data_IF_666863604124
#
_entry.id   IF_666863604124
#
_cell.length_a   1.000
_cell.length_b   1.000
_cell.length_c   1.000
_cell.angle_alpha   90.00
_cell.angle_beta   90.00
_cell.angle_gamma   90.00
#
_symmetry.space_group_name_H-M   'P 1'
#
loop_
_entity.id
_entity.type
_entity.pdbx_description
1 polymer ?
#
# COMPACT_ATOMS: atom_id res chain seq x y z
N UNK A 1 -20.77 -9.76 -9.19
CA UNK A 1 -20.04 -8.12 -9.98
C UNK A 1 -20.26 -6.65 -9.23
N UNK A 2 -19.18 -6.28 -8.71
CA UNK A 2 -19.32 -4.95 -8.75
C UNK A 2 -17.30 -4.32 -8.37
N UNK A 3 -16.66 -4.88 -8.52
CA UNK A 3 -15.17 -4.68 -8.72
C UNK A 3 -15.09 -3.55 -10.29
N UNK A 4 -15.84 -3.26 -11.37
CA UNK A 4 -15.30 -2.25 -11.90
C UNK A 4 -16.09 -1.11 -11.45
N UNK A 5 -14.75 0.02 -11.58
CA UNK A 5 -15.13 1.82 -11.45
C UNK A 5 -13.98 2.14 -10.91
N UNK A 6 -14.32 3.22 -10.37
CA UNK A 6 -13.24 4.31 -9.66
C UNK A 6 -13.06 3.93 -8.21
N UNK A 7 -12.12 3.87 -7.75
CA UNK A 7 -11.79 3.85 -6.29
C UNK A 7 -10.58 4.25 -5.98
N UNK A 8 -10.11 4.41 -4.50
CA UNK A 8 -9.44 5.04 -3.90
C UNK A 8 -8.69 4.38 -2.73
N UNK A 9 -7.05 4.82 -2.90
CA UNK A 9 -6.32 4.22 -1.17
C UNK A 9 -5.22 4.73 -1.11
N UNK A 10 -4.94 4.44 -0.11
CA UNK A 10 -3.47 5.23 0.50
C UNK A 10 -2.40 4.97 0.43
N UNK A 11 -1.57 5.94 -0.05
CA UNK A 11 -0.10 5.73 -0.59
C UNK A 11 0.63 6.38 0.69
N UNK A 12 2.12 6.20 0.74
CA UNK A 12 2.88 6.83 0.74
C UNK A 12 3.51 7.83 -0.37
N UNK A 13 3.82 9.09 0.08
CA UNK A 13 4.28 9.96 -1.29
C UNK A 13 3.56 11.55 -0.75
N UNK A 14 3.97 12.57 -1.67
CA UNK A 14 3.46 14.01 -1.86
C UNK A 14 1.88 14.14 -2.24
N UNK A 15 0.89 12.67 -2.14
CA UNK A 15 -0.24 12.66 -2.77
C UNK A 15 -0.34 11.27 -1.53
N UNK A 16 -1.30 11.59 -0.85
CA UNK A 16 -1.81 10.82 0.36
C UNK A 16 -3.24 9.35 -0.22
N UNK A 17 -3.32 9.86 -0.94
CA UNK A 17 -4.34 9.57 -1.47
C UNK A 17 -3.86 8.91 -3.07
N UNK A 18 -4.44 7.76 -3.97
CA UNK A 18 -4.17 7.21 -5.18
C UNK A 18 -5.46 6.47 -5.60
N UNK A 19 -5.81 7.48 -6.92
CA UNK A 19 -7.18 6.79 -7.82
C UNK A 19 -6.55 6.00 -8.17
N UNK A 20 -7.84 4.72 -8.21
CA UNK A 20 -7.32 3.49 -8.50
C UNK A 20 -8.95 3.35 -10.13
N UNK A 21 -8.00 3.43 -11.21
CA UNK A 21 -9.09 2.71 -11.87
C UNK A 21 -9.64 0.71 -12.01
N UNK A 22 -10.52 0.66 -11.79
CA UNK A 22 -10.73 -1.05 -12.52
C UNK A 22 -11.40 -1.46 -13.53
N UNK A 23 -10.95 -1.62 -14.49
CA UNK A 23 -11.82 -2.01 -15.49
C UNK A 23 -12.12 -3.12 -16.27
N UNK A 24 -12.32 -3.42 -16.96
CA UNK A 24 -12.80 -5.01 -17.69
C UNK A 24 -11.45 -5.94 -17.94
N UNK A 25 -10.66 -5.04 -18.51
CA UNK A 25 -9.13 -5.27 -19.12
C UNK A 25 -7.75 -4.68 -18.43
N UNK A 26 -8.18 -3.54 -17.37
CA UNK A 26 -6.71 -3.35 -16.77
C UNK A 26 -7.19 -2.75 -15.62
N UNK A 27 -5.96 -2.50 -14.79
CA UNK A 27 -6.12 -1.63 -13.47
C UNK A 27 -5.13 -0.85 -14.40
N UNK A 28 -5.62 1.10 -13.87
CA UNK A 28 -5.23 2.10 -13.72
C UNK A 28 -4.59 2.51 -12.80
N UNK A 29 -3.71 3.13 -12.24
CA UNK A 29 -3.12 3.68 -10.97
C UNK A 29 -2.46 5.14 -11.17
N UNK A 30 -3.39 5.95 -10.43
CA UNK A 30 -3.31 7.02 -11.25
C UNK A 30 -2.04 7.58 -10.17
N UNK A 31 -0.65 8.02 -10.75
CA UNK A 31 0.27 8.85 -9.86
C UNK A 31 0.71 7.85 -8.60
N UNK A 32 1.07 7.05 -8.13
CA UNK A 32 1.73 6.95 -7.32
C UNK A 32 3.00 7.78 -6.81
N UNK A 33 3.28 8.70 -6.05
CA UNK A 33 4.35 8.58 -6.13
C UNK A 33 5.49 7.17 -5.55
N UNK A 34 7.10 7.72 -6.01
CA UNK A 34 7.67 6.02 -5.29
C UNK A 34 7.70 6.10 -4.41
N UNK A 35 7.65 4.68 -3.74
CA UNK A 35 7.28 4.11 -2.20
C UNK A 35 8.93 5.07 -1.49
N UNK A 36 8.19 5.87 -0.66
CA UNK A 36 9.81 6.27 0.36
C UNK A 36 10.13 5.41 1.32
N UNK A 37 11.00 4.40 0.79
CA UNK A 37 11.78 3.53 1.90
C UNK A 37 12.66 4.27 3.16
N UNK A 38 13.19 5.48 2.43
CA UNK A 38 14.04 6.35 3.24
C UNK A 38 13.76 7.87 3.32
N UNK A 39 14.05 8.31 4.81
CA UNK A 39 14.77 9.76 4.42
C UNK A 39 15.21 10.42 3.85
N UNK A 40 15.25 10.95 2.80
CA UNK A 40 15.88 11.79 1.99
C UNK A 40 16.24 11.13 0.50
N UNK A 41 15.10 11.71 -0.55
CA UNK A 41 15.57 12.05 -2.29
C UNK A 41 16.19 11.11 -2.59
N UNK A 42 16.09 9.98 -3.18
CA UNK A 42 15.87 9.25 -4.27
C UNK A 42 15.58 8.21 -4.73
N UNK A 43 14.18 8.43 -5.24
CA UNK A 43 13.38 7.89 -5.68
C UNK A 43 13.98 8.77 -6.99
N UNK A 44 13.88 8.25 -7.97
CA UNK A 44 14.42 8.46 -9.52
C UNK A 44 12.82 9.59 -9.72
N UNK A 45 13.79 10.88 -9.62
CA UNK A 45 12.86 11.98 -10.34
C UNK A 45 12.47 11.69 -11.48
N UNK A 46 11.27 10.81 -11.83
CA UNK A 46 10.72 10.32 -13.33
C UNK A 46 10.22 11.69 -13.61
N UNK A 47 10.69 12.33 -14.05
CA UNK A 47 9.81 13.62 -14.89
C UNK A 47 8.89 12.82 -15.74
N UNK A 48 8.99 11.78 -15.90
CA UNK A 48 7.34 11.09 -16.90
C UNK A 48 6.54 10.60 -15.75
N UNK A 49 5.28 11.32 -15.86
CA UNK A 49 4.50 11.39 -14.70
C UNK A 49 3.44 10.70 -14.98
N UNK A 50 3.29 9.63 -15.36
CA UNK A 50 2.14 8.84 -16.35
C UNK A 50 2.02 7.46 -15.67
N UNK A 51 0.43 7.62 -15.67
CA UNK A 51 -0.19 6.68 -15.15
C UNK A 51 0.42 5.08 -15.25
N UNK A 52 0.26 4.35 -14.11
CA UNK A 52 0.40 2.91 -14.15
C UNK A 52 -0.41 2.12 -14.90
N UNK A 53 -0.17 1.39 -15.80
CA UNK A 53 -1.12 0.55 -16.34
C UNK A 53 -0.88 -0.67 -16.19
N UNK A 54 -2.09 -1.45 -15.51
CA UNK A 54 -1.74 -2.87 -15.45
C UNK A 54 -3.02 -3.66 -16.43
N UNK A 55 -2.53 -4.27 -17.89
CA UNK A 55 -2.65 -4.96 -18.30
C UNK A 55 -3.36 -6.16 -17.92
N UNK A 56 -4.88 -6.60 -17.46
CA UNK A 56 -5.32 -8.56 -17.24
C UNK A 56 -5.16 -9.10 -18.55
N UNK A 57 -4.21 -9.90 -18.61
CA UNK A 57 -4.19 -11.23 -19.41
C UNK A 57 -5.10 -11.95 -18.97
N UNK A 58 -5.69 -12.93 -17.90
CA UNK A 58 -6.58 -13.66 -17.55
C UNK A 58 -7.39 -13.09 -15.97
N UNK A 59 -8.38 -13.54 -15.56
CA UNK A 59 -9.33 -13.56 -14.76
C UNK A 59 -9.84 -14.68 -14.41
N UNK A 60 -9.83 -15.22 -12.78
CA UNK A 60 -9.96 -16.56 -12.28
C UNK A 60 -11.13 -16.05 -11.34
N UNK A 61 -12.38 -16.48 -10.98
CA UNK A 61 -13.22 -16.40 -10.05
C UNK A 61 -12.97 -17.54 -9.01
N UNK A 62 -12.86 -17.62 -7.93
CA UNK A 62 -12.74 -18.77 -6.76
C UNK A 62 -12.79 -18.03 -5.85
N UNK A 63 -13.12 -19.12 -4.35
CA UNK A 63 -12.69 -18.62 -3.41
C UNK A 63 -13.85 -17.68 -2.58
N UNK A 64 -14.50 -16.70 -3.23
CA UNK A 64 -14.95 -15.47 -3.26
C UNK A 64 -14.35 -14.27 -3.54
N UNK A 65 -12.96 -14.43 -4.35
CA UNK A 65 -12.24 -13.63 -5.21
C UNK A 65 -12.07 -13.27 -5.97
N UNK A 66 -11.69 -12.46 -6.80
CA UNK A 66 -11.38 -12.39 -8.40
C UNK A 66 -10.14 -12.45 -8.55
N UNK A 67 -9.38 -13.67 -8.74
CA UNK A 67 -7.63 -13.10 -9.24
C UNK A 67 -7.49 -12.63 -10.82
N UNK A 68 -6.66 -11.50 -10.76
CA UNK A 68 -6.17 -10.89 -12.09
C UNK A 68 -4.83 -11.58 -11.95
N UNK A 69 -4.47 -11.81 -13.29
CA UNK A 69 -2.99 -12.57 -13.93
C UNK A 69 -2.71 -11.19 -14.69
N UNK A 70 -1.59 -10.49 -14.32
CA UNK A 70 -0.60 -9.74 -15.22
C UNK A 70 0.67 -10.35 -15.73
N UNK A 71 1.20 -9.55 -16.54
CA UNK A 71 2.79 -10.17 -17.19
C UNK A 71 3.48 -8.75 -17.31
N UNK A 72 4.47 -9.16 -16.35
CA UNK A 72 5.83 -7.61 -16.72
C UNK A 72 6.30 -7.76 -17.76
N UNK A 73 7.08 -6.68 -18.14
CA UNK A 73 7.94 -6.33 -19.04
C UNK A 73 9.36 -7.76 -19.55
N UNK A 74 9.29 -8.09 -18.68
CA UNK A 74 10.27 -9.42 -18.63
C UNK A 74 9.89 -10.56 -18.94
N UNK A 75 8.73 -10.83 -18.78
CA UNK A 75 7.70 -11.97 -19.14
C UNK A 75 7.48 -12.78 -18.45
N UNK A 76 7.78 -12.23 -16.94
CA UNK A 76 6.87 -12.66 -15.41
C UNK A 76 5.67 -12.94 -14.92
N UNK A 77 4.55 -13.80 -14.93
CA UNK A 77 3.42 -13.60 -14.66
C UNK A 77 2.99 -13.17 -12.51
N UNK A 78 2.29 -12.31 -12.52
CA UNK A 78 1.34 -11.52 -11.42
C UNK A 78 0.19 -12.27 -11.41
N UNK A 79 0.38 -12.52 -9.52
CA UNK A 79 -1.68 -12.38 -9.56
C UNK A 79 -2.05 -11.87 -8.45
N UNK A 80 -2.95 -10.81 -8.59
CA UNK A 80 -3.48 -10.09 -7.75
C UNK A 80 -4.82 -10.46 -7.33
N UNK A 81 -5.77 -10.46 -5.98
CA UNK A 81 -6.97 -10.61 -5.96
C UNK A 81 -7.86 -9.93 -5.49
N UNK A 82 -9.12 -10.03 -5.84
CA UNK A 82 -9.59 -8.72 -5.27
C UNK A 82 -10.83 -9.48 -4.93
N UNK A 83 -10.97 -8.70 -3.20
CA UNK A 83 -12.34 -9.60 -2.95
C UNK A 83 -13.39 -8.65 -2.04
N UNK A 84 -14.50 -8.34 -1.86
CA UNK A 84 -15.20 -7.16 -1.70
C UNK A 84 -15.19 -7.41 0.23
N UNK A 85 -14.91 -6.26 0.86
CA UNK A 85 -15.64 -6.46 2.08
C UNK A 85 -16.91 -6.97 2.30
N UNK A 86 -17.04 -7.39 3.82
CA UNK A 86 -18.83 -8.10 3.75
C UNK A 86 -19.57 -7.05 4.17
N UNK A 87 -19.68 -5.46 4.18
CA UNK A 87 -20.28 -4.20 3.87
C UNK A 87 -20.58 -3.90 2.55
N UNK A 88 -19.46 -4.39 1.82
CA UNK A 88 -19.66 -4.13 -0.26
C UNK A 88 -18.84 -2.54 0.16
N UNK A 89 -18.97 -1.92 0.50
CA UNK A 89 -18.10 -0.84 1.22
C UNK A 89 -16.75 -0.47 0.38
N UNK A 90 -16.26 -1.49 0.46
CA UNK A 90 -14.66 -1.17 0.06
C UNK A 90 -14.18 -2.69 -0.74
N UNK A 91 -13.01 -2.63 -1.00
CA UNK A 91 -12.31 -3.74 -2.13
C UNK A 91 -11.09 -3.98 -1.58
N UNK A 92 -10.69 -5.22 -0.84
CA UNK A 92 -9.40 -5.49 -0.27
C UNK A 92 -8.62 -6.06 -1.57
N UNK A 93 -7.57 -5.71 -1.74
CA UNK A 93 -6.59 -6.32 -3.23
C UNK A 93 -5.39 -7.03 -2.57
N UNK A 94 -5.80 -8.03 -2.76
CA UNK A 94 -4.36 -8.58 -2.68
C UNK A 94 -3.41 -9.23 -3.26
N UNK A 95 -2.01 -8.93 -3.15
CA UNK A 95 -1.10 -9.15 -3.93
C UNK A 95 -0.58 -10.48 -3.72
N UNK A 96 -0.95 -11.66 -4.67
CA UNK A 96 -1.50 -12.99 -4.56
C UNK A 96 0.22 -13.74 -4.55
N UNK A 97 0.20 -14.65 -3.71
CA UNK A 97 0.81 -15.98 -3.54
C UNK A 97 2.81 -15.67 -2.99
N UNK A 98 3.41 -14.53 -2.89
CA UNK A 98 4.52 -14.30 -2.23
C UNK A 98 5.90 -15.26 -3.28
N UNK A 99 5.53 -15.56 -4.53
CA UNK A 99 6.85 -16.09 -5.25
C UNK A 99 7.38 -14.98 -5.74
N UNK A 100 8.66 -15.25 -4.80
CA UNK A 100 9.70 -14.37 -5.24
C UNK A 100 10.14 -13.22 -6.41
N UNK A 101 9.91 -14.74 -7.88
CA UNK A 101 10.32 -13.93 -8.98
C UNK A 101 9.47 -14.22 -10.13
N UNK A 102 7.36 -14.21 -9.36
CA UNK A 102 6.58 -14.27 -10.17
C UNK A 102 6.71 -15.92 -11.01
N UNK A 103 5.52 -15.68 -11.88
CA UNK A 103 5.25 -17.20 -12.49
C UNK A 103 5.81 -17.42 -13.82
N UNK A 104 7.02 -17.89 -14.20
CA UNK A 104 7.86 -18.20 -15.22
C UNK A 104 6.71 -18.88 -16.57
N UNK A 105 4.83 -19.01 -16.20
CA UNK A 105 4.21 -18.94 -16.94
C UNK A 105 2.49 -18.87 -16.18
N UNK A 106 1.81 -18.95 -17.42
CA UNK A 106 0.37 -18.85 -17.37
C UNK A 106 0.11 -20.01 -15.97
N UNK A 107 0.16 -21.30 -16.76
CA UNK A 107 -0.17 -22.29 -15.72
C UNK A 107 0.40 -22.59 -14.41
N UNK A 108 1.70 -22.12 -14.11
CA UNK A 108 2.27 -21.89 -12.87
C UNK A 108 1.45 -20.79 -11.85
N UNK A 109 1.02 -19.74 -12.69
CA UNK A 109 0.19 -18.71 -11.75
C UNK A 109 -1.28 -19.16 -11.36
N UNK A 110 -1.96 -20.32 -12.12
CA UNK A 110 -3.06 -20.93 -12.29
C UNK A 110 -2.93 -21.72 -10.65
N UNK A 111 -1.52 -22.35 -10.89
CA UNK A 111 -1.34 -23.19 -9.62
C UNK A 111 -1.09 -22.78 -8.42
N UNK A 112 -0.49 -21.54 -8.43
CA UNK A 112 -0.44 -20.38 -7.47
C UNK A 112 -1.94 -19.91 -6.99
N UNK A 113 -2.60 -19.27 -7.54
CA UNK A 113 -4.20 -19.35 -7.17
C UNK A 113 -4.73 -20.56 -6.53
N UNK A 114 -4.47 -21.88 -6.77
CA UNK A 114 -5.15 -23.27 -6.04
C UNK A 114 -4.19 -22.83 -4.51
N UNK A 115 -3.30 -22.38 -4.39
CA UNK A 115 -2.62 -22.53 -2.93
C UNK A 115 -2.89 -21.50 -1.98
N UNK A 116 -3.22 -20.27 -2.79
CA UNK A 116 -3.55 -19.02 -2.37
C UNK A 116 -4.08 -19.48 -1.01
N UNK A 117 -3.57 -19.19 0.35
CA UNK A 117 -4.00 -18.92 1.76
C UNK A 117 -4.82 -17.62 2.51
N UNK A 118 -4.89 -17.00 1.43
CA UNK A 118 -5.58 -15.13 2.39
C UNK A 118 -4.28 -14.99 2.51
N UNK A 119 -3.33 -13.51 2.01
CA UNK A 119 -2.48 -13.03 2.41
C UNK A 119 -3.28 -12.06 3.67
N UNK A 120 -2.36 -11.81 4.65
CA UNK A 120 -2.27 -10.87 5.71
C UNK A 120 -2.49 -9.16 5.74
N UNK A 121 -2.07 -9.31 4.64
CA UNK A 121 -1.65 -7.83 3.80
C UNK A 121 -2.57 -7.18 2.42
N UNK A 122 -2.99 -6.56 2.63
CA UNK A 122 -4.15 -5.74 1.74
C UNK A 122 -3.98 -4.16 1.15
N UNK A 123 -4.09 -4.21 0.03
CA UNK A 123 -4.72 -2.53 -0.31
C UNK A 123 -6.18 -2.53 -0.13
N UNK A 124 -6.43 -1.79 0.40
CA UNK A 124 -7.65 -0.78 0.45
C UNK A 124 -8.06 -0.25 0.03
N UNK A 125 -9.39 -0.74 -1.03
CA UNK A 125 -9.89 0.52 -2.40
C UNK A 125 -11.17 0.92 -1.44
N UNK A 126 -11.38 2.24 -1.58
CA UNK A 126 -12.56 3.31 -0.97
C UNK A 126 -13.48 2.94 -2.06
N UNK A 127 -14.56 3.98 -1.62
CA UNK A 127 -15.09 5.07 -2.75
C UNK A 127 -14.81 6.36 -2.14
N UNK A 128 -15.14 7.42 -2.95
CA UNK A 128 -14.58 9.22 -2.97
C UNK A 128 -15.31 9.26 -1.49
N UNK A 129 -16.43 8.75 -1.52
CA UNK A 129 -17.05 9.22 0.06
C UNK A 129 -16.06 9.06 1.31
N UNK A 130 -15.34 7.98 1.38
CA UNK A 130 -14.14 7.55 2.20
C UNK A 130 -13.55 8.82 2.40
N UNK A 131 -12.54 9.13 1.72
CA UNK A 131 -11.50 9.87 1.05
C UNK A 131 -12.17 11.52 1.58
N UNK A 132 -13.50 11.98 1.22
CA UNK A 132 -13.87 13.17 1.31
C UNK A 132 -14.14 13.34 2.94
N UNK A 133 -14.33 12.32 3.67
CA UNK A 133 -14.57 12.01 5.23
C UNK A 133 -13.63 12.36 5.86
N UNK A 134 -12.56 12.20 5.57
CA UNK A 134 -11.26 12.71 6.11
C UNK A 134 -10.87 13.96 6.31
N UNK A 135 -11.09 14.33 4.91
CA UNK A 135 -11.39 16.23 5.29
C UNK A 135 -11.45 16.69 6.86
N UNK A 136 -12.69 16.35 7.30
CA UNK A 136 -13.08 16.66 8.31
C UNK A 136 -12.26 16.57 10.17
N UNK A 137 -11.18 16.01 10.03
CA UNK A 137 -10.83 14.85 10.85
C UNK A 137 -9.65 15.99 11.10
N UNK A 138 -9.09 15.91 12.24
CA UNK A 138 -7.78 16.11 12.92
C UNK A 138 -6.38 16.31 11.83
N UNK A 139 -5.73 17.23 12.23
CA UNK A 139 -4.16 16.70 11.13
C UNK A 139 -3.60 15.93 11.56
N UNK A 140 -2.67 14.99 11.28
CA UNK A 140 -1.67 14.80 12.37
C UNK A 140 -0.38 15.57 13.00
N UNK A 141 -0.90 16.71 12.86
CA UNK A 141 0.48 18.03 12.89
C UNK A 141 -0.61 18.01 14.48
N UNK A 142 -1.56 17.73 14.52
CA UNK A 142 -1.61 18.03 16.38
C UNK A 142 -1.60 16.56 17.22
N UNK A 143 -1.22 15.52 16.81
CA UNK A 143 -0.85 13.92 17.07
C UNK A 143 -0.04 14.43 18.59
N UNK A 144 -0.44 13.72 19.64
CA UNK A 144 0.53 13.65 21.08
C UNK A 144 1.38 13.18 20.72
N UNK A 145 2.11 12.45 21.52
CA UNK A 145 3.82 12.35 21.16
C UNK A 145 3.53 10.71 21.91
N UNK A 146 2.30 10.44 22.90
CA UNK A 146 2.19 8.95 23.22
C UNK A 146 1.14 8.50 21.71
N UNK A 147 -0.04 9.16 21.57
CA UNK A 147 -0.34 8.44 20.03
C UNK A 147 0.58 8.71 18.84
N UNK A 148 1.64 9.68 18.84
CA UNK A 148 2.45 9.19 17.88
C UNK A 148 3.39 7.97 17.90
N UNK A 149 3.66 7.74 18.98
CA UNK A 149 4.75 6.69 19.06
C UNK A 149 3.78 5.17 19.12
N UNK A 150 3.08 5.07 19.39
CA UNK A 150 2.12 4.06 19.00
C UNK A 150 1.70 3.76 17.68
N UNK A 151 1.16 5.20 17.08
CA UNK A 151 0.57 5.02 15.82
C UNK A 151 2.36 4.46 14.85
N UNK A 152 3.50 4.59 15.08
CA UNK A 152 5.03 4.07 14.45
C UNK A 152 5.34 2.33 15.10
N UNK A 153 4.91 2.15 16.16
CA UNK A 153 5.16 0.90 16.99
C UNK A 153 3.78 0.28 15.80
N UNK A 154 2.80 0.74 15.57
CA UNK A 154 1.73 -0.21 15.03
C UNK A 154 2.35 -0.71 13.96
N UNK A 155 2.48 0.51 13.25
CA UNK A 155 2.96 0.67 11.72
C UNK A 155 4.80 -0.51 11.22
N UNK A 156 5.35 0.05 12.64
CA UNK A 156 6.78 -1.46 12.67
C UNK A 156 6.32 -2.26 12.69
N UNK A 157 5.88 -2.69 13.83
CA UNK A 157 5.35 -4.32 14.07
C UNK A 157 4.39 -5.06 12.37
N UNK A 158 3.47 -3.81 11.98
CA UNK A 158 3.01 -4.74 10.24
C UNK A 158 3.97 -5.48 9.89
N UNK A 159 4.99 -3.88 9.59
CA UNK A 159 5.84 -3.67 8.21
C UNK A 159 6.89 -4.59 8.58
N UNK A 160 7.01 -5.21 9.84
CA UNK A 160 8.02 -6.75 10.17
C UNK A 160 7.09 -7.71 10.01
N UNK A 161 5.88 -7.94 10.29
CA UNK A 161 5.58 -9.43 10.16
C UNK A 161 5.05 -9.32 8.78
N UNK A 162 5.06 -8.32 7.95
CA UNK A 162 4.73 -8.47 6.18
C UNK A 162 6.22 -9.11 5.47
N UNK A 163 7.50 -8.38 6.20
CA UNK A 163 8.18 -8.82 5.97
C UNK A 163 8.93 -10.33 6.53
N UNK A 164 8.34 -10.65 7.53
CA UNK A 164 8.49 -11.99 8.29
C UNK A 164 8.09 -13.14 7.29
N UNK A 165 6.57 -12.86 7.02
CA UNK A 165 5.49 -13.29 5.84
C UNK A 165 6.08 -13.77 4.74
N UNK A 166 6.56 -12.74 4.16
CA UNK A 166 7.11 -12.68 2.59
C UNK A 166 8.38 -13.09 2.27
N UNK A 167 9.41 -13.17 3.50
CA UNK A 167 10.82 -13.43 3.30
C UNK A 167 11.90 -11.69 3.33
N UNK A 168 12.70 -11.78 3.54
CA UNK A 168 13.04 -9.99 3.55
C UNK A 168 14.46 -10.22 2.49
N UNK A 169 13.67 -9.28 1.40
CA UNK A 169 14.75 -9.05 -0.07
C UNK A 169 13.65 -9.67 -1.09
N UNK A 170 12.62 -10.52 -1.21
CA UNK A 170 12.03 -10.57 -2.08
C UNK A 170 10.86 -9.76 -2.34
N UNK A 171 10.94 -8.92 -3.79
CA UNK A 171 10.04 -8.06 -3.76
C UNK A 171 9.39 -8.20 -5.65
N UNK A 172 8.25 -8.09 -5.86
CA UNK A 172 7.66 -8.05 -7.31
C UNK A 172 8.37 -6.85 -7.99
N UNK A 173 8.17 -6.89 -9.30
CA UNK A 173 8.33 -6.04 -10.45
C UNK A 173 7.09 -4.72 -9.87
N UNK A 174 6.47 -4.80 -9.48
CA UNK A 174 5.47 -3.94 -9.30
C UNK A 174 6.01 -2.89 -8.19
N UNK A 175 7.11 -2.18 -8.39
CA UNK A 175 7.17 -0.97 -6.94
C UNK A 175 5.33 -0.51 -6.77
N UNK A 176 5.18 0.03 -7.71
CA UNK A 176 3.52 0.62 -7.21
C UNK A 176 3.04 -0.21 -6.00
N UNK A 177 2.50 -1.12 -6.12
CA UNK A 177 1.79 -1.79 -5.24
C UNK A 177 2.64 -1.91 -4.05
N UNK A 178 4.27 -2.17 -3.49
CA UNK A 178 4.77 -1.84 -2.51
C UNK A 178 4.81 -0.57 -1.82
N UNK A 179 4.22 0.30 -2.46
CA UNK A 179 4.02 2.08 -2.29
C UNK A 179 2.67 2.06 -1.54
N UNK A 180 1.55 1.14 -2.05
CA UNK A 180 0.61 0.94 -1.23
C UNK A 180 0.10 0.19 -0.57
N UNK A 181 0.45 -0.90 -0.17
CA UNK A 181 0.72 -1.71 0.76
C UNK A 181 1.46 -0.85 2.21
N UNK A 182 2.88 -0.21 1.82
CA UNK A 182 3.60 0.48 2.33
C UNK A 182 2.68 1.93 3.58
N UNK A 183 1.54 2.37 2.10
CA UNK A 183 0.54 3.45 2.52
C UNK A 183 -0.57 3.54 2.96
N UNK A 184 -0.82 1.72 3.10
CA UNK A 184 -2.39 1.65 3.25
C UNK A 184 -1.82 0.85 5.49
N UNK A 185 -0.56 0.08 5.35
CA UNK A 185 0.08 -0.11 6.60
C UNK A 185 0.10 1.27 7.42
N UNK A 186 0.80 2.33 6.61
CA UNK A 186 0.66 3.07 7.38
C UNK A 186 -0.60 4.05 8.03
N UNK A 187 -1.31 4.56 7.05
CA UNK A 187 -2.83 5.11 7.05
C UNK A 187 -3.19 4.55 8.21
N UNK A 188 -3.37 3.18 8.26
CA UNK A 188 -3.96 2.71 9.48
C UNK A 188 -3.27 2.02 10.84
N UNK A 189 -2.01 2.67 10.90
CA UNK A 189 -1.40 2.75 12.00
C UNK A 189 -2.00 4.19 12.76
N UNK A 190 -2.45 5.27 12.15
CA UNK A 190 -3.06 6.47 12.82
C UNK A 190 -4.41 6.53 12.88
N UNK A 191 -5.23 6.22 14.33
CA UNK A 191 -6.51 6.03 14.26
C UNK A 191 -7.56 7.07 13.30
N UNK A 192 -8.62 6.41 13.84
CA UNK A 192 -9.64 7.02 13.33
C UNK A 192 -9.75 8.36 13.47
N UNK A 193 -9.23 9.00 14.68
CA UNK A 193 -9.19 10.69 14.63
C UNK A 193 -8.31 11.30 13.83
N UNK A 194 -7.82 11.08 13.90
CA UNK A 194 -6.78 11.87 12.78
C UNK A 194 -7.11 11.77 11.12
N UNK A 195 -6.88 12.65 10.13
CA UNK A 195 -6.90 12.46 9.15
C UNK A 195 -5.69 12.00 8.66
N UNK A 196 -6.26 10.84 7.31
CA UNK A 196 -5.25 10.29 6.60
C UNK A 196 -4.58 10.89 5.64
N UNK A 197 -5.46 12.14 5.14
CA UNK A 197 -4.67 13.37 4.03
C UNK A 197 -3.66 14.10 4.70
N UNK A 198 -3.42 14.12 6.07
CA UNK A 198 -2.62 15.03 6.78
C UNK A 198 -1.45 13.97 6.96
N UNK A 199 -1.23 12.64 6.40
CA UNK A 199 -0.33 11.83 6.94
C UNK A 199 0.99 12.20 4.93
N UNK A 200 1.09 13.59 5.20
CA UNK A 200 2.48 14.05 4.54
C UNK A 200 3.47 14.40 4.79
N UNK A 201 4.51 14.67 4.18
CA UNK A 201 5.67 14.86 4.77
C UNK A 201 5.86 16.08 5.52
N UNK A 202 4.99 17.53 4.85
CA UNK A 202 4.99 18.66 5.56
C UNK A 202 4.21 18.23 7.10
N UNK A 203 3.02 17.78 6.81
CA UNK A 203 2.33 17.98 8.18
C UNK A 203 3.01 16.63 9.09
N UNK A 204 3.87 16.02 8.92
CA UNK A 204 4.56 15.05 9.36
C UNK A 204 6.17 15.85 10.34
N UNK A 205 6.61 16.89 9.16
CA UNK A 205 7.79 17.22 10.38
C UNK A 205 7.37 17.74 11.98
N UNK A 206 5.83 18.24 12.16
CA UNK A 206 5.84 18.76 13.46
C UNK A 206 6.13 17.95 14.24
N UNK A 207 5.40 16.47 14.34
CA UNK A 207 5.06 15.61 15.27
C UNK A 207 7.13 15.41 15.56
N UNK A 208 7.47 15.09 14.17
CA UNK A 208 8.86 14.15 14.30
C UNK A 208 9.77 15.37 14.54
N UNK A 209 10.20 16.68 14.83
CA UNK A 209 10.26 17.48 15.38
C UNK A 209 9.94 17.53 17.20
N UNK A 210 9.06 17.59 17.36
CA UNK A 210 8.79 17.42 18.40
C UNK A 210 9.13 16.41 19.41
N UNK A 211 8.98 15.36 18.90
CA UNK A 211 8.85 13.84 19.19
C UNK A 211 10.60 13.42 19.55
N UNK A 212 11.36 13.60 18.41
CA UNK A 212 12.95 12.86 17.93
C UNK A 212 13.15 12.82 19.33
N UNK A 213 13.39 13.50 19.77
CA UNK A 213 14.13 14.14 21.44
C UNK A 213 14.28 12.46 22.31
N UNK A 214 12.68 12.13 22.34
CA UNK A 214 12.71 10.81 22.32
C UNK A 214 13.22 9.69 21.86
N UNK A 215 14.00 9.05 23.20
CA UNK A 215 15.24 7.73 22.79
C UNK A 215 14.07 6.49 22.04
N UNK A 216 12.93 6.50 22.21
CA UNK A 216 11.87 5.07 21.82
C UNK A 216 11.22 5.76 20.39
N UNK A 217 10.82 7.12 20.36
CA UNK A 217 10.25 7.49 19.43
C UNK A 217 11.52 7.62 18.53
N UNK A 218 12.49 8.08 18.59
CA UNK A 218 13.80 7.87 17.72
C UNK A 218 13.61 6.77 17.32
N UNK A 219 13.79 5.76 17.62
CA UNK A 219 14.04 4.13 17.07
C UNK A 219 12.89 3.88 16.34
N UNK A 220 11.87 4.33 16.53
CA UNK A 220 10.61 3.54 15.80
C UNK A 220 10.61 4.82 14.26
N UNK A 221 11.17 6.36 14.32
CA UNK A 221 11.21 6.98 13.45
C UNK A 221 12.42 6.28 12.33
N UNK A 222 13.60 5.86 13.11
CA UNK A 222 14.75 5.40 12.37
C UNK A 222 14.20 4.19 11.98
N UNK A 223 13.48 2.80 12.45
CA UNK A 223 12.76 1.96 12.06
C UNK A 223 11.57 2.08 10.70
N UNK A 224 11.30 3.29 10.92
CA UNK A 224 10.17 3.27 10.16
C UNK A 224 10.42 4.08 9.12
N UNK A 225 11.93 3.98 8.97
CA UNK A 225 13.19 5.00 7.45
C UNK A 225 12.60 6.62 7.88
N UNK A 226 12.06 7.04 8.58
CA UNK A 226 11.54 8.39 9.04
C UNK A 226 12.96 9.64 8.77
N UNK A 227 13.96 8.25 9.92
CA UNK A 227 15.23 9.30 10.05
C UNK A 227 16.48 8.02 9.59
N UNK A 228 17.85 8.64 9.46
CA UNK A 228 18.81 7.82 9.16
C UNK A 228 19.28 7.09 10.13
N UNK A 229 19.64 5.73 10.44
CA UNK A 229 20.20 5.36 11.66
C UNK A 229 21.74 5.62 11.43
N UNK A 230 21.97 6.23 12.43
CA UNK A 230 23.26 6.76 13.37
C UNK A 230 24.38 5.53 13.03
#
# INVERSE_FOLDING_TARGET
MAQKGDWYTWSTGTTPAVHVTINGDEIVLDRTDPATKQGGISGRKSNDLEAEHLKIIKKVEKNDRTYLIFQSFDGLYFVTTLQKSPSGDSVFMYCADGIEDGYKGLNEALDGIKKDNGSNFYITLFKKEVIDAEKRKVPVSKITGSEFGTALQTFTDKMDKFWQDRGYGHFEPYHGFMNLIYGNAFANAFGNKYSKLSLITKELKTPIANYSNNPNIRKLLESAGFLKSE
#
